data_IF_335305812022
#
_entry.id   IF_335305812022
#
_cell.length_a   1.000
_cell.length_b   1.000
_cell.length_c   1.000
_cell.angle_alpha   90.00
_cell.angle_beta   90.00
_cell.angle_gamma   90.00
#
_symmetry.space_group_name_H-M   'P 1'
#
loop_
_entity.id
_entity.type
_entity.pdbx_description
1 polymer ?
#
# COMPACT_ATOMS: atom_id res chain seq x y z
N UNK A 1 -7.97 -17.24 -15.20
CA UNK A 1 -6.86 -16.83 -14.57
C UNK A 1 -6.06 -18.21 -15.27
N UNK A 2 -4.96 -17.98 -16.16
CA UNK A 2 -4.46 -19.34 -16.57
C UNK A 2 -3.42 -20.27 -16.39
N UNK A 3 -4.08 -21.29 -16.21
CA UNK A 3 -3.34 -22.44 -15.09
C UNK A 3 -1.68 -22.46 -15.65
N UNK A 4 -1.19 -22.23 -14.83
CA UNK A 4 0.27 -22.19 -14.88
C UNK A 4 1.25 -23.99 -15.11
N UNK A 5 1.14 -24.30 -16.24
CA UNK A 5 1.78 -25.56 -16.52
C UNK A 5 2.93 -26.07 -15.74
N UNK A 6 3.93 -24.83 -15.59
CA UNK A 6 5.12 -25.03 -15.30
C UNK A 6 5.68 -23.78 -14.53
N UNK A 7 5.76 -23.71 -12.63
CA UNK A 7 6.06 -22.61 -12.70
C UNK A 7 7.61 -21.92 -12.68
N UNK A 8 8.42 -22.58 -13.44
CA UNK A 8 9.92 -21.99 -13.63
C UNK A 8 10.56 -22.07 -12.97
N UNK A 9 12.29 -22.01 -13.12
CA UNK A 9 12.76 -21.53 -11.86
C UNK A 9 12.60 -20.25 -10.93
N UNK A 10 12.43 -20.44 -9.59
CA UNK A 10 12.06 -19.71 -8.83
C UNK A 10 10.70 -19.12 -8.91
N UNK A 11 9.76 -19.86 -9.44
CA UNK A 11 8.46 -19.53 -9.56
C UNK A 11 8.29 -17.98 -10.66
N UNK A 12 9.01 -17.92 -11.61
CA UNK A 12 9.27 -17.11 -12.65
C UNK A 12 7.42 -16.89 -13.49
N UNK A 13 7.27 -18.17 -13.77
CA UNK A 13 6.05 -18.12 -14.58
C UNK A 13 4.77 -18.03 -13.92
N UNK A 14 5.08 -18.23 -12.40
CA UNK A 14 4.17 -17.53 -11.58
C UNK A 14 3.82 -16.63 -11.52
N UNK A 15 4.78 -15.46 -10.99
CA UNK A 15 5.64 -14.52 -10.64
C UNK A 15 4.56 -13.37 -11.76
N UNK A 16 5.14 -13.37 -13.02
CA UNK A 16 4.95 -13.13 -14.03
C UNK A 16 3.04 -12.79 -14.30
N UNK A 17 2.41 -13.83 -13.61
CA UNK A 17 0.60 -13.78 -13.56
C UNK A 17 0.27 -12.42 -12.97
N UNK A 18 1.12 -12.48 -11.58
CA UNK A 18 0.72 -11.87 -10.43
C UNK A 18 0.07 -9.85 -10.71
N UNK A 19 -0.53 -9.22 -10.45
CA UNK A 19 -1.09 -8.07 -10.83
C UNK A 19 -0.63 -7.26 -9.51
N UNK A 20 -0.74 -6.13 -9.66
CA UNK A 20 -0.61 -5.03 -8.85
C UNK A 20 -1.15 -4.10 -8.86
N UNK A 21 -1.99 -3.60 -7.80
CA UNK A 21 -2.97 -2.90 -7.53
C UNK A 21 -3.00 -2.00 -6.09
N UNK A 22 -2.69 -0.83 -6.21
CA UNK A 22 -2.05 0.51 -5.02
C UNK A 22 -3.10 1.50 -5.31
N UNK A 23 -4.10 1.10 -4.75
CA UNK A 23 -5.17 1.74 -4.17
C UNK A 23 -5.13 2.87 -3.06
N UNK A 24 -5.17 4.25 -3.24
CA UNK A 24 -5.49 5.06 -2.40
C UNK A 24 -6.50 5.94 -2.12
N UNK A 25 -7.48 5.67 -0.73
CA UNK A 25 -8.80 6.63 -0.98
C UNK A 25 -8.12 8.01 -0.88
N UNK A 26 -9.01 8.32 -1.85
CA UNK A 26 -9.44 10.36 -2.88
C UNK A 26 -9.12 11.15 -0.88
N UNK A 27 -10.09 10.71 0.02
CA UNK A 27 -10.32 11.70 1.43
C UNK A 27 -9.40 11.47 1.84
N UNK A 28 -8.32 10.20 2.14
CA UNK A 28 -7.61 10.09 3.08
C UNK A 28 -6.11 10.15 2.35
N UNK A 29 -6.13 10.13 1.38
CA UNK A 29 -4.70 10.17 0.79
C UNK A 29 -3.44 11.07 0.63
N UNK A 30 -3.87 12.13 1.49
CA UNK A 30 -2.82 13.17 2.23
C UNK A 30 -2.48 12.57 3.56
N UNK A 31 -2.99 11.36 4.11
CA UNK A 31 -2.65 10.71 5.70
C UNK A 31 -1.28 10.30 5.16
N UNK A 32 -0.35 10.73 5.94
CA UNK A 32 0.87 9.97 5.75
C UNK A 32 1.15 9.05 7.02
N UNK A 33 1.91 7.80 7.55
CA UNK A 33 1.93 7.15 8.74
C UNK A 33 3.45 8.03 9.62
N UNK A 34 3.19 8.74 10.28
CA UNK A 34 4.37 9.19 10.98
C UNK A 34 4.58 8.61 12.44
N UNK A 35 3.89 7.61 12.76
CA UNK A 35 4.42 7.03 14.46
C UNK A 35 4.68 5.54 14.13
N UNK A 36 3.92 4.92 13.12
CA UNK A 36 4.43 3.36 13.52
C UNK A 36 4.96 2.79 12.35
N UNK A 37 5.43 3.27 11.27
CA UNK A 37 6.15 3.00 10.26
C UNK A 37 6.45 4.38 9.13
N UNK A 38 7.31 5.28 9.19
CA UNK A 38 8.05 6.28 8.96
C UNK A 38 8.51 5.94 7.47
N UNK A 39 7.76 6.47 6.30
CA UNK A 39 8.06 5.81 5.33
C UNK A 39 7.61 7.00 3.99
N UNK A 40 7.82 6.79 2.34
CA UNK A 40 6.99 7.48 1.98
C UNK A 40 6.34 6.84 1.05
N UNK A 41 4.97 7.35 1.18
CA UNK A 41 3.81 6.83 1.15
C UNK A 41 3.68 7.04 -0.59
N UNK A 42 4.52 7.48 -1.48
CA UNK A 42 4.73 7.75 -2.98
C UNK A 42 5.54 6.76 -3.42
N UNK A 43 6.56 6.14 -2.85
CA UNK A 43 7.71 4.64 -3.12
C UNK A 43 7.00 3.90 -3.38
N UNK A 44 5.78 3.75 -4.08
CA UNK A 44 5.07 2.33 -4.53
C UNK A 44 5.94 1.67 -5.93
N UNK A 45 6.86 0.70 -5.97
CA UNK A 45 7.26 0.29 -6.72
C UNK A 45 7.03 -1.23 -7.35
N UNK A 46 5.46 -1.73 -6.83
CA UNK A 46 5.01 -2.66 -7.67
C UNK A 46 3.54 -1.97 -8.16
N UNK A 47 3.02 -2.13 -9.75
CA UNK A 47 1.69 -1.49 -10.51
C UNK A 47 1.96 -0.14 -10.17
N UNK A 48 0.36 1.09 -10.72
CA UNK A 48 0.73 1.92 -10.30
C UNK A 48 -0.29 2.71 -9.37
N UNK A 49 0.46 3.68 -8.61
CA UNK A 49 -0.67 4.20 -7.81
C UNK A 49 -1.67 4.81 -8.48
N UNK A 50 -2.99 4.55 -7.74
CA UNK A 50 -4.44 5.05 -8.11
C UNK A 50 -5.40 5.68 -7.17
N UNK A 51 -6.05 6.34 -6.98
CA UNK A 51 -6.86 7.50 -6.25
C UNK A 51 -8.22 7.25 -6.43
N UNK A 52 -9.08 6.17 -5.53
CA UNK A 52 -10.26 5.88 -5.43
C UNK A 52 -11.14 6.96 -4.87
N UNK A 53 -12.30 6.86 -5.16
CA UNK A 53 -12.98 7.41 -3.92
C UNK A 53 -13.40 6.06 -2.62
N UNK A 54 -14.23 6.97 -1.59
CA UNK A 54 -14.43 6.38 -0.67
C UNK A 54 -15.58 5.02 -1.30
N UNK A 55 -16.19 4.99 -2.63
CA UNK A 55 -16.44 3.59 -2.99
C UNK A 55 -15.47 2.63 -3.66
N UNK A 56 -14.64 2.80 -3.19
CA UNK A 56 -13.36 1.62 -3.65
C UNK A 56 -13.77 -0.17 -2.98
N UNK A 57 -15.00 0.09 -2.42
CA UNK A 57 -15.44 -1.72 -2.13
C UNK A 57 -16.03 -1.96 -3.35
N UNK A 58 -16.58 -1.28 -4.26
CA UNK A 58 -16.45 -1.66 -5.87
C UNK A 58 -15.58 -2.42 -6.22
N UNK A 59 -14.47 -1.93 -6.17
CA UNK A 59 -13.40 -2.44 -6.68
C UNK A 59 -12.84 -4.20 -5.99
N UNK A 60 -13.17 -4.13 -5.13
CA UNK A 60 -12.74 -5.30 -3.93
C UNK A 60 -13.26 -6.37 -4.47
N UNK A 61 -14.51 -6.11 -4.71
CA UNK A 61 -16.21 -6.83 -4.34
C UNK A 61 -15.76 -7.36 -6.18
N UNK A 62 -15.23 -6.94 -7.32
CA UNK A 62 -14.81 -7.27 -8.60
C UNK A 62 -14.08 -8.06 -8.70
N UNK A 63 -13.07 -8.10 -7.65
CA UNK A 63 -11.51 -8.52 -7.48
C UNK A 63 -12.20 -10.36 -6.65
N UNK A 64 -12.78 -10.26 -5.76
CA UNK A 64 -13.34 -11.48 -5.05
C UNK A 64 -14.55 -11.91 -5.90
N UNK A 65 -15.44 -10.95 -6.48
CA UNK A 65 -16.29 -12.35 -7.88
C UNK A 65 -15.63 -12.33 -9.28
N UNK A 66 -14.16 -12.55 -9.32
CA UNK A 66 -13.67 -13.08 -10.42
C UNK A 66 -14.73 -14.04 -11.01
N UNK A 67 -14.98 -14.49 -12.26
CA UNK A 67 -15.61 -15.45 -12.65
C UNK A 67 -15.20 -16.51 -12.85
N UNK A 68 -15.09 -18.07 -12.94
CA UNK A 68 -14.14 -19.26 -13.38
C UNK A 68 -14.08 -19.24 -15.26
N UNK A 69 -14.92 -19.08 -15.51
CA UNK A 69 -15.20 -18.79 -16.78
C UNK A 69 -15.95 -17.33 -17.12
N UNK A 70 -15.53 -16.70 -17.56
CA UNK A 70 -16.03 -14.96 -18.40
C UNK A 70 -16.99 -15.55 -19.24
N UNK A 71 -16.90 -16.63 -20.16
CA UNK A 71 -17.77 -16.43 -21.06
C UNK A 71 -19.28 -17.22 -20.44
N UNK A 72 -19.02 -17.95 -19.63
CA UNK A 72 -20.08 -19.07 -18.68
C UNK A 72 -20.36 -18.59 -17.03
N UNK A 73 -21.05 -17.40 -16.92
CA UNK A 73 -20.43 -16.68 -15.18
C UNK A 73 -21.67 -17.50 -14.53
N UNK A 74 -22.42 -18.79 -15.34
CA UNK A 74 -23.30 -19.74 -14.12
C UNK A 74 -22.58 -20.37 -13.46
N UNK A 75 -21.22 -20.66 -13.94
CA UNK A 75 -20.21 -21.79 -13.69
C UNK A 75 -19.65 -21.36 -12.24
N UNK A 76 -20.47 -20.42 -12.02
CA UNK A 76 -19.59 -19.91 -10.20
C UNK A 76 -18.30 -18.99 -10.08
N UNK A 77 -17.69 -18.72 -8.94
CA UNK A 77 -16.87 -17.73 -8.88
C UNK A 77 -15.45 -18.45 -8.60
N UNK A 78 -14.09 -18.03 -9.04
CA UNK A 78 -12.76 -18.34 -8.56
C UNK A 78 -12.91 -18.46 -7.27
N UNK A 79 -12.56 -19.28 -6.90
CA UNK A 79 -12.47 -20.25 -4.99
C UNK A 79 -10.81 -18.88 -4.70
N UNK A 80 -11.04 -17.84 -3.39
CA UNK A 80 -10.45 -16.76 -3.53
C UNK A 80 -9.53 -17.46 -1.85
N UNK A 81 -8.11 -17.50 -2.27
CA UNK A 81 -6.89 -17.59 -0.80
C UNK A 81 -6.57 -15.90 -0.76
N UNK A 82 -6.65 -15.85 0.14
CA UNK A 82 -6.26 -14.47 1.41
C UNK A 82 -5.06 -14.61 1.52
N UNK A 83 -3.71 -13.93 1.25
CA UNK A 83 -2.64 -13.79 1.94
C UNK A 83 -2.04 -12.66 2.65
N UNK A 84 -1.47 -12.72 3.81
CA UNK A 84 -1.67 -11.30 4.35
C UNK A 84 -0.59 -11.22 5.58
N UNK A 85 0.68 -10.33 5.76
CA UNK A 85 0.98 -10.43 6.82
C UNK A 85 0.74 -9.26 7.97
N UNK A 86 0.67 -9.27 9.44
CA UNK A 86 0.37 -8.07 10.25
C UNK A 86 -1.24 -8.39 10.35
N UNK A 87 -1.44 -9.15 12.17
CA UNK A 87 -2.56 -10.08 11.70
C UNK A 87 -4.20 -9.67 12.41
N UNK A 88 -4.07 -8.67 13.42
CA UNK A 88 -4.89 -8.53 14.21
C UNK A 88 -6.10 -7.87 13.46
N UNK A 89 -5.67 -6.12 13.10
CA UNK A 89 -6.63 -5.20 12.71
C UNK A 89 -7.25 -5.37 11.70
N UNK A 90 -6.25 -5.73 9.91
CA UNK A 90 -6.62 -5.98 9.15
C UNK A 90 -7.43 -6.95 8.76
N UNK A 91 -7.48 -8.14 9.69
CA UNK A 91 -8.56 -8.88 9.11
C UNK A 91 -9.96 -8.97 9.76
N UNK A 92 -9.75 -8.54 11.04
CA UNK A 92 -11.13 -8.19 11.80
C UNK A 92 -11.38 -6.92 10.83
N UNK A 93 -11.16 -6.22 9.99
CA UNK A 93 -11.41 -5.12 8.83
C UNK A 93 -12.40 -6.28 7.86
N UNK A 94 -11.06 -6.94 7.21
CA UNK A 94 -11.80 -7.45 5.96
C UNK A 94 -12.91 -8.85 6.75
N UNK A 95 -13.13 -8.93 7.84
CA UNK A 95 -14.11 -10.37 8.00
C UNK A 95 -15.03 -9.17 8.34
N UNK A 96 -15.22 -8.31 8.49
CA UNK A 96 -16.53 -7.89 9.10
C UNK A 96 -16.97 -6.99 7.73
N UNK A 97 -16.03 -6.44 6.75
CA UNK A 97 -16.58 -5.80 5.40
C UNK A 97 -16.78 -6.93 4.76
N UNK A 98 -16.23 -8.15 4.24
CA UNK A 98 -16.30 -8.89 3.14
C UNK A 98 -16.86 -10.16 3.98
N UNK A 99 -17.65 -10.72 5.01
CA UNK A 99 -17.60 -11.81 5.51
C UNK A 99 -17.52 -12.77 5.58
N UNK A 100 -15.82 -13.27 5.81
CA UNK A 100 -14.77 -14.18 5.10
C UNK A 100 -14.08 -14.84 6.59
N UNK A 101 -14.36 -15.96 6.81
CA UNK A 101 -13.87 -16.52 8.03
C UNK A 101 -12.09 -16.86 7.49
N UNK A 102 -11.53 -16.92 8.83
CA UNK A 102 -9.85 -16.25 8.19
C UNK A 102 -9.08 -17.70 9.50
N UNK A 103 -8.06 -18.24 8.96
CA UNK A 103 -7.12 -19.45 9.63
C UNK A 103 -6.13 -18.67 9.83
N UNK A 104 -5.43 -18.57 11.30
CA UNK A 104 -4.54 -17.71 12.21
C UNK A 104 -3.82 -18.42 12.62
N UNK A 105 -2.38 -18.81 12.43
CA UNK A 105 -1.35 -20.01 13.26
C UNK A 105 -0.14 -19.27 14.19
N UNK A 106 0.28 -19.04 15.50
CA UNK A 106 0.59 -18.06 15.97
C UNK A 106 2.20 -17.77 15.92
N UNK A 107 3.03 -18.67 14.69
CA UNK A 107 4.20 -18.29 14.45
C UNK A 107 4.21 -17.01 13.37
N UNK A 108 4.63 -15.81 14.39
CA UNK A 108 4.66 -14.64 13.19
C UNK A 108 7.03 -14.49 12.98
N UNK A 109 6.37 -13.60 11.79
CA UNK A 109 8.12 -13.80 10.94
C UNK A 109 8.01 -12.43 10.43
N UNK A 110 8.74 -11.67 10.83
CA UNK A 110 8.88 -10.16 10.03
C UNK A 110 8.98 -10.36 8.68
N UNK A 111 8.60 -9.60 7.74
CA UNK A 111 8.60 -9.31 6.03
C UNK A 111 9.77 -9.16 5.43
N UNK A 112 10.42 -8.77 6.64
CA UNK A 112 12.23 -8.02 5.98
C UNK A 112 12.94 -9.57 6.22
N UNK A 113 13.11 -10.59 7.15
CA UNK A 113 13.59 -11.90 7.65
C UNK A 113 12.92 -12.88 6.46
N UNK A 114 11.84 -12.35 6.22
CA UNK A 114 11.14 -13.56 5.16
C UNK A 114 11.55 -13.51 3.73
N UNK A 115 11.93 -12.33 3.13
CA UNK A 115 12.55 -11.72 2.44
C UNK A 115 13.72 -12.20 2.65
N UNK A 116 14.99 -11.90 3.30
CA UNK A 116 15.81 -12.02 3.52
C UNK A 116 16.34 -13.80 3.05
N UNK A 117 15.53 -14.52 4.07
CA UNK A 117 15.81 -15.94 4.05
C UNK A 117 15.05 -16.52 2.50
N UNK A 118 14.70 -16.16 1.72
CA UNK A 118 13.81 -16.29 0.88
C UNK A 118 14.69 -15.74 -0.81
N UNK A 119 15.96 -15.20 -0.07
CA UNK A 119 17.56 -14.38 -0.78
C UNK A 119 16.67 -12.99 -2.18
N UNK A 120 16.10 -12.65 -0.97
CA UNK A 120 15.69 -11.18 -2.22
C UNK A 120 16.08 -9.93 -1.10
N UNK A 121 15.96 -9.19 -1.92
CA UNK A 121 15.48 -7.90 -1.03
C UNK A 121 14.07 -7.16 -0.84
N UNK A 122 14.29 -6.52 0.79
CA UNK A 122 12.95 -5.88 0.64
C UNK A 122 13.36 -4.72 0.76
N UNK A 123 12.90 -3.64 -0.40
CA UNK A 123 13.22 -2.16 -1.01
C UNK A 123 11.68 -1.65 -0.55
N UNK A 124 12.14 -0.08 -0.29
CA UNK A 124 11.14 0.76 0.12
C UNK A 124 9.74 -0.18 1.19
N UNK A 125 10.14 -0.68 2.11
CA UNK A 125 9.00 -0.94 3.08
C UNK A 125 7.98 0.47 3.06
N UNK A 126 6.85 0.20 3.39
CA UNK A 126 5.81 1.23 4.09
C UNK A 126 4.87 1.92 2.85
N UNK A 127 5.02 1.07 1.58
CA UNK A 127 3.38 1.18 0.94
C UNK A 127 2.75 -0.66 0.44
N UNK A 128 2.00 -0.31 1.01
CA UNK A 128 0.48 -0.94 1.68
C UNK A 128 0.73 -2.19 -0.08
N UNK A 129 1.16 -1.69 -1.14
CA UNK A 129 1.47 -2.80 -2.23
C UNK A 129 2.53 -3.14 -1.77
N UNK A 130 3.82 -2.57 -1.86
CA UNK A 130 4.87 -3.60 -1.66
C UNK A 130 5.10 -4.49 -0.91
N UNK A 131 4.38 -4.19 0.53
CA UNK A 131 4.26 -4.74 1.79
C UNK A 131 3.55 -5.93 1.11
N UNK A 132 2.57 -6.05 0.37
CA UNK A 132 1.64 -7.42 -0.07
C UNK A 132 2.38 -8.19 -1.15
N UNK A 133 2.93 -7.26 -2.24
CA UNK A 133 3.85 -7.79 -3.11
C UNK A 133 5.01 -8.93 -2.72
N UNK A 134 5.74 -7.84 -1.49
CA UNK A 134 6.88 -9.28 -0.94
C UNK A 134 6.19 -9.74 -0.39
N UNK A 135 4.84 -9.88 0.57
CA UNK A 135 4.08 -11.18 1.22
C UNK A 135 3.81 -12.53 0.45
N UNK A 136 3.32 -11.83 -1.02
CA UNK A 136 2.93 -13.29 -1.85
C UNK A 136 4.54 -13.68 -2.62
N UNK A 137 5.20 -12.86 -2.44
CA UNK A 137 6.60 -13.08 -3.32
C UNK A 137 7.15 -14.39 -2.21
N UNK A 138 6.85 -14.15 -0.82
CA UNK A 138 7.47 -15.15 -0.01
C UNK A 138 6.50 -16.60 0.17
N UNK A 139 5.19 -15.91 0.16
CA UNK A 139 3.73 -17.12 -0.01
C UNK A 139 4.31 -18.04 -0.95
N UNK A 140 4.48 -17.92 -2.29
CA UNK A 140 4.94 -18.33 -3.63
C UNK A 140 6.26 -19.57 -3.40
N UNK A 141 7.65 -18.97 -2.56
CA UNK A 141 8.27 -19.66 -2.55
C UNK A 141 8.37 -20.47 -1.47
N UNK A 142 7.71 -20.10 -0.10
CA UNK A 142 7.16 -21.17 0.62
C UNK A 142 6.67 -22.39 0.17
N UNK A 143 5.78 -22.73 -1.23
CA UNK A 143 4.96 -23.53 -1.60
C UNK A 143 5.78 -24.56 -2.48
N UNK A 144 6.48 -23.53 -3.20
CA UNK A 144 7.91 -23.81 -4.73
C UNK A 144 8.40 -25.71 -3.93
N UNK A 145 8.73 -25.92 -5.01
CA UNK A 145 9.73 -27.68 -5.06
C UNK A 145 11.07 -27.31 -4.50
N UNK A 146 11.27 -27.70 -3.68
CA UNK A 146 12.74 -27.34 -3.32
C UNK A 146 14.03 -27.13 -4.62
N UNK A 147 13.99 -28.08 -5.53
CA UNK A 147 14.86 -27.98 -6.61
C UNK A 147 14.53 -26.42 -7.65
N UNK A 148 13.37 -25.83 -7.32
CA UNK A 148 13.12 -24.66 -7.76
C UNK A 148 13.28 -23.25 -6.75
N UNK A 149 13.41 -23.29 -5.87
CA UNK A 149 13.59 -22.24 -4.85
C UNK A 149 14.87 -22.14 -5.25
N UNK A 150 15.61 -20.33 -4.71
CA UNK A 150 16.56 -20.13 -4.77
C UNK A 150 17.44 -21.12 -3.96
N UNK A 151 18.65 -21.09 -4.44
CA UNK A 151 19.86 -21.95 -3.49
C UNK A 151 20.38 -20.62 -2.22
N UNK A 152 20.07 -20.97 -1.37
CA UNK A 152 20.54 -19.99 0.21
C UNK A 152 21.85 -20.81 -0.01
N UNK A 153 22.99 -20.40 -0.83
CA UNK A 153 24.32 -20.41 -0.54
C UNK A 153 24.49 -19.19 0.76
N UNK A 154 24.95 -19.73 1.72
CA UNK A 154 25.87 -19.04 2.73
C UNK A 154 26.49 -17.99 2.29
N UNK A 155 27.29 -18.12 1.56
CA UNK A 155 28.35 -17.07 1.02
C UNK A 155 27.36 -16.06 0.24
N UNK A 156 26.43 -15.63 -0.28
CA UNK A 156 25.50 -14.83 -1.15
C UNK A 156 26.08 -14.97 -2.54
N UNK A 157 26.99 -16.44 -2.90
CA UNK A 157 26.66 -16.49 -4.50
C UNK A 157 25.85 -17.45 -4.94
N UNK A 158 25.01 -16.76 -5.50
CA UNK A 158 23.87 -17.68 -6.18
C UNK A 158 24.76 -18.42 -7.22
N UNK A 159 24.47 -20.22 -6.83
CA UNK A 159 25.44 -20.85 -7.85
C UNK A 159 24.52 -20.91 -9.33
N UNK A 160 23.41 -20.54 -9.52
CA UNK A 160 22.98 -20.50 -10.52
C UNK A 160 23.20 -19.56 -11.60
N UNK A 161 24.21 -18.56 -10.65
CA UNK A 161 24.19 -17.05 -11.86
C UNK A 161 25.49 -17.75 -12.75
N UNK A 162 26.41 -18.37 -12.29
CA UNK A 162 27.70 -18.99 -13.44
C UNK A 162 26.79 -20.20 -14.23
N UNK A 163 25.51 -20.37 -14.49
CA UNK A 163 24.81 -21.22 -15.47
C UNK A 163 23.87 -20.32 -16.03
N UNK A 164 24.34 -18.80 -15.88
CA UNK A 164 22.90 -18.33 -16.75
C UNK A 164 21.96 -18.26 -16.00
N UNK A 165 21.45 -18.97 -14.82
CA UNK A 165 19.81 -18.83 -14.85
C UNK A 165 19.92 -17.12 -13.63
N UNK A 166 18.92 -16.44 -13.86
CA UNK A 166 18.59 -15.46 -13.21
C UNK A 166 18.64 -15.87 -11.62
N UNK A 167 18.72 -15.01 -10.49
CA UNK A 167 17.98 -14.75 -9.72
C UNK A 167 16.89 -14.65 -9.04
N UNK A 168 16.27 -14.64 -8.32
CA UNK A 168 14.73 -14.46 -7.72
C UNK A 168 15.01 -12.89 -7.79
N UNK A 169 15.66 -12.18 -7.48
CA UNK A 169 15.94 -10.68 -7.46
C UNK A 169 15.38 -9.89 -8.49
N UNK A 170 16.78 -10.63 -9.60
CA UNK A 170 16.18 -10.29 -11.13
C UNK A 170 15.05 -10.46 -12.00
N UNK A 171 14.20 -11.02 -11.57
CA UNK A 171 12.91 -11.82 -11.65
C UNK A 171 11.99 -10.58 -10.97
N UNK A 172 12.04 -10.06 -9.71
CA UNK A 172 11.49 -9.12 -9.04
C UNK A 172 11.68 -8.04 -9.67
N UNK A 173 12.77 -7.87 -9.96
CA UNK A 173 13.16 -6.08 -10.74
C UNK A 173 12.40 -6.19 -12.10
N UNK A 174 12.51 -7.05 -12.77
CA UNK A 174 11.41 -7.03 -14.38
C UNK A 174 10.07 -7.10 -13.46
N UNK A 175 9.26 -7.87 -12.65
CA UNK A 175 8.36 -7.50 -12.28
C UNK A 175 7.70 -6.78 -11.62
N UNK A 176 8.90 -5.50 -11.39
CA UNK A 176 8.50 -4.29 -11.11
C UNK A 176 8.36 -3.41 -11.74
N UNK A 177 8.88 -3.51 -13.08
CA UNK A 177 8.88 -2.57 -13.97
C UNK A 177 8.20 -2.99 -15.14
N UNK A 178 7.59 -4.09 -15.36
CA UNK A 178 6.81 -4.55 -16.15
C UNK A 178 5.42 -4.76 -15.39
N UNK A 179 5.50 -4.28 -14.36
CA UNK A 179 3.46 -4.09 -13.46
C UNK A 179 3.34 -2.88 -13.77
N UNK A 180 4.35 -1.95 -13.66
CA UNK A 180 4.04 -0.37 -14.16
C UNK A 180 2.99 0.11 -15.34
N UNK A 181 3.12 -0.92 -16.42
CA UNK A 181 2.54 -1.05 -17.76
C UNK A 181 0.85 -1.80 -17.65
N UNK A 182 0.72 -2.43 -16.26
CA UNK A 182 -0.41 -3.28 -16.00
C UNK A 182 -2.03 -2.29 -16.02
N UNK A 183 -3.00 -2.80 -17.08
CA UNK A 183 -4.17 -1.91 -16.66
C UNK A 183 -4.83 -1.79 -15.69
N UNK A 184 -5.61 -0.57 -15.42
CA UNK A 184 -6.62 -0.65 -14.53
C UNK A 184 -7.49 0.25 -14.72
N UNK A 185 -8.64 -0.18 -14.53
CA UNK A 185 -10.04 0.67 -15.04
C UNK A 185 -10.62 1.49 -13.78
N UNK A 186 -10.22 1.22 -12.25
CA UNK A 186 -10.26 1.78 -11.23
C UNK A 186 -9.28 3.02 -10.94
N UNK A 187 -10.11 3.91 -10.54
CA UNK A 187 -9.53 5.46 -9.83
C UNK A 187 -8.98 6.67 -10.57
N UNK A 188 -8.12 7.24 -10.73
CA UNK A 188 -7.79 8.27 -11.33
C UNK A 188 -5.95 8.55 -11.31
N UNK A 189 -4.68 8.05 -11.63
CA UNK A 189 -3.22 8.68 -11.67
C UNK A 189 -3.27 10.02 -11.70
N UNK A 190 -3.80 10.57 -11.88
CA UNK A 190 -3.88 12.15 -12.06
C UNK A 190 -5.15 13.16 -10.35
N UNK A 191 -4.59 12.71 -9.33
CA UNK A 191 -5.41 13.25 -7.54
C UNK A 191 -3.69 14.16 -7.20
N UNK A 192 -4.16 15.43 -7.25
CA UNK A 192 -3.43 16.31 -5.82
C UNK A 192 -3.66 16.38 -4.67
N UNK A 193 -3.01 15.22 -3.66
CA UNK A 193 -2.70 15.14 -2.68
C UNK A 193 -2.62 16.55 -1.55
N UNK A 194 -2.19 17.30 -2.03
CA UNK A 194 -2.30 18.87 -1.35
C UNK A 194 -3.52 19.75 -1.45
N UNK A 195 -4.33 19.65 -2.57
CA UNK A 195 -6.03 20.43 -2.66
C UNK A 195 -6.77 19.63 -3.33
N UNK A 196 -6.83 18.22 -3.35
CA UNK A 196 -7.33 17.29 -3.68
C UNK A 196 -8.74 17.38 -4.54
N UNK A 197 -7.72 17.78 -5.74
CA UNK A 197 -8.36 18.13 -7.37
C UNK A 197 -7.70 17.28 -7.73
N UNK A 198 -8.31 16.55 -9.16
CA UNK A 198 -8.10 16.49 -10.67
C UNK A 198 -7.15 17.30 -11.34
N UNK A 199 -5.97 16.50 -11.93
CA UNK A 199 -6.18 17.25 -13.61
C UNK A 199 -5.16 19.13 -13.20
N UNK A 200 -4.42 19.22 -12.03
CA UNK A 200 -3.74 20.15 -12.74
C UNK A 200 -2.33 20.11 -12.19
N UNK A 201 -2.11 18.86 -11.84
CA UNK A 201 -0.46 18.70 -11.44
C UNK A 201 0.44 18.71 -12.89
N UNK A 202 1.21 19.64 -12.30
CA UNK A 202 1.98 20.27 -13.77
C UNK A 202 3.81 19.20 -13.31
N UNK A 203 4.09 18.68 -14.24
CA UNK A 203 5.80 18.58 -13.59
C UNK A 203 6.07 19.92 -14.33
N UNK A 204 7.09 19.57 -13.03
CA UNK A 204 8.40 20.60 -12.83
C UNK A 204 9.55 20.12 -12.53
N UNK A 205 10.74 20.13 -13.46
CA UNK A 205 11.76 19.05 -12.94
C UNK A 205 11.16 18.00 -12.60
N UNK A 206 10.76 16.59 -13.30
CA UNK A 206 10.28 15.47 -12.65
C UNK A 206 9.09 15.42 -11.26
N UNK A 207 9.22 16.58 -10.81
CA UNK A 207 8.32 16.79 -9.67
C UNK A 207 7.13 16.86 -9.91
N UNK A 208 5.97 16.36 -9.64
CA UNK A 208 4.05 16.93 -9.51
C UNK A 208 4.37 18.32 -8.74
N UNK A 209 3.70 19.28 -9.31
CA UNK A 209 3.46 20.30 -8.91
C UNK A 209 2.47 21.00 -8.82
N UNK A 210 1.37 21.13 -7.67
CA UNK A 210 0.15 21.87 -7.40
C UNK A 210 0.51 23.39 -7.72
N UNK A 211 -0.34 23.88 -9.10
CA UNK A 211 -0.38 25.50 -8.79
C UNK A 211 -1.38 25.82 -8.44
N UNK A 212 -2.15 25.29 -7.69
CA UNK A 212 -2.98 25.70 -6.95
C UNK A 212 -2.71 26.63 -5.79
N UNK A 213 -3.24 27.72 -5.45
CA UNK A 213 -2.73 28.13 -3.71
C UNK A 213 -3.61 27.78 -3.38
N UNK A 214 -3.04 26.82 -2.33
CA UNK A 214 -3.68 26.51 -0.88
C UNK A 214 -3.51 27.27 0.13
N UNK A 215 -3.77 27.56 1.01
CA UNK A 215 -3.42 27.72 2.52
C UNK A 215 -4.85 27.63 3.49
N UNK A 216 -4.50 26.37 4.87
CA UNK A 216 -4.83 26.00 5.77
C UNK A 216 -4.98 27.14 6.76
N UNK A 217 -6.52 27.86 7.10
CA UNK A 217 -6.38 28.79 8.08
C UNK A 217 -6.00 28.21 9.84
N UNK A 218 -6.25 26.91 10.12
CA UNK A 218 -5.76 26.71 11.79
C UNK A 218 -4.40 26.50 11.38
N UNK A 219 -3.78 25.95 10.33
CA UNK A 219 -2.27 25.63 10.80
C UNK A 219 -1.59 27.64 10.63
N UNK A 220 -2.05 28.22 9.55
CA UNK A 220 -1.48 29.62 9.43
C UNK A 220 -1.77 30.67 11.09
N UNK A 221 -2.72 30.27 11.52
CA UNK A 221 -2.69 31.29 12.63
C UNK A 221 -2.11 30.49 14.22
N UNK A 222 -1.50 28.89 13.73
CA UNK A 222 -0.97 28.13 14.85
C UNK A 222 -0.16 29.15 15.71
N UNK A 223 0.38 29.03 17.10
CA UNK A 223 1.25 29.10 17.41
C UNK A 223 2.71 28.84 16.95
N UNK A 224 2.67 27.24 16.66
CA UNK A 224 3.90 26.80 16.07
C UNK A 224 4.38 26.97 14.65
N UNK A 225 5.64 27.81 14.44
CA UNK A 225 6.06 28.40 13.88
C UNK A 225 6.12 27.08 12.44
N UNK A 226 6.37 25.95 12.52
CA UNK A 226 6.08 24.32 11.65
C UNK A 226 5.00 24.57 10.98
N UNK A 227 3.52 24.35 11.78
CA UNK A 227 2.58 24.31 11.56
C UNK A 227 2.08 26.14 10.85
N UNK A 228 2.41 27.08 10.96
CA UNK A 228 2.46 28.08 9.89
C UNK A 228 3.21 28.15 8.89
N UNK A 229 4.27 27.41 8.71
CA UNK A 229 4.88 26.96 7.77
C UNK A 229 4.40 26.01 6.64
N UNK A 230 3.52 25.18 7.29
CA UNK A 230 2.84 23.81 6.56
C UNK A 230 1.87 24.27 5.90
N UNK A 231 1.42 25.59 6.62
CA UNK A 231 -0.16 26.26 5.90
C UNK A 231 -0.22 26.62 4.45
N UNK A 232 0.88 26.37 3.86
CA UNK A 232 0.62 26.11 2.57
C UNK A 232 0.67 25.13 1.47
N UNK A 233 0.83 24.17 2.45
CA UNK A 233 1.26 22.74 1.71
C UNK A 233 0.01 21.98 1.40
N UNK A 234 -1.08 22.41 2.68
CA UNK A 234 -2.48 21.32 2.20
C UNK A 234 -3.88 22.79 2.35
N UNK A 235 -5.02 22.02 1.69
CA UNK A 235 -6.67 22.33 2.40
C UNK A 235 -6.66 21.91 3.32
N UNK A 236 -7.64 21.94 4.23
CA UNK A 236 -8.35 22.22 5.80
C UNK A 236 -8.46 20.45 5.69
N UNK A 237 -9.33 20.03 4.96
CA UNK A 237 -9.80 18.44 4.94
C UNK A 237 -8.68 17.84 4.75
N UNK A 238 -7.57 18.18 4.12
CA UNK A 238 -6.34 17.63 4.55
C UNK A 238 -5.08 17.87 5.39
N UNK A 239 -5.62 18.34 6.61
CA UNK A 239 -4.21 18.87 7.20
C UNK A 239 -4.42 17.52 8.37
N UNK A 240 -3.43 16.99 8.65
CA UNK A 240 -2.96 15.87 9.77
C UNK A 240 -3.44 16.04 11.32
N UNK A 241 -3.29 17.72 11.48
CA UNK A 241 -3.49 17.75 12.91
C UNK A 241 -4.86 18.26 13.12
N UNK A 242 -6.07 18.50 12.34
CA UNK A 242 -7.22 18.33 12.40
C UNK A 242 -7.54 17.52 12.07
N UNK A 243 -7.28 16.02 11.23
CA UNK A 243 -7.43 14.74 11.00
C UNK A 243 -7.31 13.85 12.57
N UNK A 244 -6.68 14.28 13.27
CA UNK A 244 -5.89 14.00 14.73
C UNK A 244 -6.70 14.66 15.97
N UNK A 245 -6.40 15.37 15.56
CA UNK A 245 -7.20 16.31 16.44
C UNK A 245 -8.79 16.80 16.99
N UNK A 246 -9.42 16.44 15.37
CA UNK A 246 -10.66 17.69 15.11
C UNK A 246 -10.28 19.30 15.00
N UNK A 247 -11.42 20.07 14.54
CA UNK A 247 -11.65 21.06 14.96
C UNK A 247 -10.88 21.40 16.43
N UNK A 248 -10.09 22.24 16.36
CA UNK A 248 -9.43 23.45 17.53
C UNK A 248 -10.70 24.10 18.26
N UNK A 249 -11.07 23.73 18.93
CA UNK A 249 -12.79 24.40 19.57
C UNK A 249 -12.14 25.86 20.18
N UNK A 250 -11.80 26.82 19.42
CA UNK A 250 -11.54 27.98 19.86
C UNK A 250 -11.73 28.02 21.09
N UNK A 251 -11.06 27.91 22.17
CA UNK A 251 -11.52 28.16 23.89
C UNK A 251 -11.85 29.21 24.04
N UNK A 252 -13.10 29.44 24.56
CA UNK A 252 -13.56 31.00 25.01
C UNK A 252 -13.10 31.61 25.41
N UNK A 253 -13.00 33.03 25.54
CA UNK A 253 -12.12 33.47 26.42
C UNK A 253 -13.19 33.29 27.71
N UNK A 254 -14.18 33.14 27.88
CA UNK A 254 -15.45 32.72 29.15
C UNK A 254 -14.55 30.96 29.85
N UNK A 255 -14.07 30.10 28.76
CA UNK A 255 -13.83 28.62 29.08
C UNK A 255 -11.91 29.50 30.00
N UNK A 256 -11.42 30.35 29.60
CA UNK A 256 -10.27 30.43 30.52
C UNK A 256 -10.45 31.35 31.73
N UNK A 257 -11.15 31.96 31.67
CA UNK A 257 -11.51 33.01 33.07
C UNK A 257 -12.33 31.69 34.13
N UNK A 258 -12.91 30.77 33.64
CA UNK A 258 -13.60 29.84 34.34
C UNK A 258 -12.99 28.44 35.12
N UNK A 259 -11.19 28.43 34.72
CA UNK A 259 -10.53 27.32 35.10
C UNK A 259 -11.01 26.20 35.31
N UNK A 260 -11.85 25.67 33.99
CA UNK A 260 -12.36 24.39 33.86
C UNK A 260 -11.27 23.38 32.46
N UNK A 261 -10.15 24.31 31.88
CA UNK A 261 -9.68 23.46 30.79
C UNK A 261 -8.85 22.47 31.05
N UNK A 262 -9.00 21.58 32.12
CA UNK A 262 -7.96 20.56 32.37
C UNK A 262 -8.32 19.38 31.57
N UNK A 263 -8.44 19.50 30.26
CA UNK A 263 -8.86 18.56 29.18
C UNK A 263 -7.51 17.39 29.83
N UNK A 264 -7.73 16.08 30.32
CA UNK A 264 -6.56 15.38 31.30
C UNK A 264 -6.84 14.60 29.94
N UNK A 265 -5.11 14.67 28.69
CA UNK A 265 -4.92 13.95 28.35
C UNK A 265 -4.20 12.32 29.36
N UNK A 266 -4.88 11.55 29.11
CA UNK A 266 -4.59 10.13 29.53
C UNK A 266 -3.19 9.13 28.54
N UNK A 267 -2.35 9.02 29.07
CA UNK A 267 -0.94 8.32 28.67
C UNK A 267 -1.39 7.05 27.63
#
# INVERSE_FOLDING_TARGET
MRAVVKPGMHGEELLKQIYFYHARIQENAHLINIKYCVGDSTANRFGRTRFLPSSAYNMLDSIFHWPIDPNRPESGICPVVVVGHARSNVFSILSRTLGIGLWCNRNQAGLASLAYMNGFQYRDPHTACNDAAMTLFCAIQMVLPAHLKPANGEDGKNPYTALGIRSLQDIIDDIEVSSKSQAWSFGTDKFCIRCGRKSHLHFVSKKQKCSFKVKYEHCAVSQKEDLQKAARGHITKNCIFFALRGPEVAVSEEDVATGLGQVILKD
#
